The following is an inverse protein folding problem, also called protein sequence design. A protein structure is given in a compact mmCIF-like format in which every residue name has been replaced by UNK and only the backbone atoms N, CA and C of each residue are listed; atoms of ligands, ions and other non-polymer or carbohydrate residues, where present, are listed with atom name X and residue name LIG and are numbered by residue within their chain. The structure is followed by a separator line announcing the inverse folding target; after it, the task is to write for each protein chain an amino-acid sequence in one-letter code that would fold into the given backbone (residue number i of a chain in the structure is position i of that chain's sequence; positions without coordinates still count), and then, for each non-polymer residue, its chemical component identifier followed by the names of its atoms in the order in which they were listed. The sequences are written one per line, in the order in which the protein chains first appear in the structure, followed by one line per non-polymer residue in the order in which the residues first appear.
data_IF_206723925063
#
_entry.id   IF_206723925063
#
_cell.length_a   1.000
_cell.length_b   1.000
_cell.length_c   1.000
_cell.angle_alpha   90.00
_cell.angle_beta   90.00
_cell.angle_gamma   90.00
#
_symmetry.space_group_name_H-M   'P 1'
#
loop_
_entity.id
_entity.type
_entity.pdbx_description
1 polymer ?
#
# COMPACT_ATOMS: atom_id res chain seq x y z
N UNK A 1 4.70 -25.24 -13.58
CA UNK A 1 4.32 -23.53 -13.67
C UNK A 1 2.70 -23.72 -14.38
N UNK A 2 1.91 -23.28 -14.23
CA UNK A 2 0.21 -23.21 -14.70
C UNK A 2 0.42 -22.01 -16.14
N UNK A 3 -0.44 -22.33 -17.53
CA UNK A 3 -0.04 -21.06 -18.08
C UNK A 3 -0.59 -19.89 -18.10
N UNK A 4 -1.11 -19.82 -16.94
CA UNK A 4 -1.65 -18.20 -16.50
C UNK A 4 -0.41 -17.28 -15.91
N UNK A 5 0.45 -18.13 -14.92
CA UNK A 5 1.77 -17.54 -14.73
C UNK A 5 3.17 -17.54 -15.56
N UNK A 6 3.14 -18.04 -16.62
CA UNK A 6 3.50 -17.89 -18.10
C UNK A 6 3.55 -16.53 -18.76
N UNK A 7 2.14 -16.51 -18.88
CA UNK A 7 1.94 -15.13 -19.19
C UNK A 7 2.51 -13.96 -18.64
N UNK A 8 2.65 -14.03 -17.33
CA UNK A 8 3.07 -12.67 -16.73
C UNK A 8 4.92 -12.74 -16.53
N UNK A 9 5.41 -14.01 -17.03
CA UNK A 9 7.04 -13.59 -17.10
C UNK A 9 7.56 -12.58 -17.34
N UNK A 10 7.39 -12.14 -18.17
CA UNK A 10 8.36 -10.71 -19.39
C UNK A 10 7.81 -9.71 -18.38
N UNK A 11 6.69 -9.74 -17.83
CA UNK A 11 6.46 -8.47 -17.06
C UNK A 11 6.84 -8.42 -16.14
N UNK A 12 6.79 -9.49 -15.36
CA UNK A 12 7.55 -10.12 -13.80
C UNK A 12 9.33 -9.48 -13.90
N UNK A 13 9.86 -10.04 -15.69
CA UNK A 13 11.00 -9.50 -15.71
C UNK A 13 11.37 -7.89 -15.56
N UNK A 14 10.27 -7.58 -16.49
CA UNK A 14 10.32 -5.94 -16.52
C UNK A 14 10.24 -4.68 -15.88
N UNK A 15 9.33 -5.54 -14.59
CA UNK A 15 9.19 -4.84 -13.03
C UNK A 15 10.12 -4.93 -12.61
N UNK A 16 10.68 -5.70 -11.90
CA UNK A 16 12.06 -5.98 -11.59
C UNK A 16 13.15 -5.45 -12.15
N UNK A 17 13.11 -5.02 -13.20
CA UNK A 17 14.51 -4.45 -13.83
C UNK A 17 14.10 -2.86 -13.40
N UNK A 18 12.99 -2.52 -13.88
CA UNK A 18 12.62 -1.19 -13.28
C UNK A 18 13.02 -0.53 -11.68
N UNK A 19 12.01 -1.66 -10.92
CA UNK A 19 13.15 -1.44 -9.25
C UNK A 19 14.38 -1.63 -9.07
N UNK A 20 15.38 -2.14 -10.29
CA UNK A 20 16.56 -1.73 -9.77
C UNK A 20 17.50 -0.21 -10.68
N UNK A 21 16.33 0.27 -11.49
CA UNK A 21 17.06 1.84 -12.17
C UNK A 21 17.83 2.23 -10.91
N UNK A 22 16.75 2.44 -9.88
CA UNK A 22 17.37 3.49 -8.84
C UNK A 22 18.95 3.06 -7.87
N UNK A 23 18.87 1.97 -8.30
CA UNK A 23 19.68 0.68 -7.47
C UNK A 23 21.30 1.21 -8.19
N UNK A 24 20.85 1.16 -9.45
CA UNK A 24 22.69 1.61 -10.50
C UNK A 24 22.18 2.84 -9.69
N UNK A 25 21.81 3.77 -10.17
CA UNK A 25 21.92 5.17 -10.06
C UNK A 25 22.37 5.37 -8.69
N UNK A 26 21.70 4.94 -7.63
CA UNK A 26 22.40 5.15 -6.38
C UNK A 26 23.80 4.61 -5.69
N UNK A 27 24.13 3.66 -6.78
CA UNK A 27 25.47 2.23 -6.65
C UNK A 27 26.29 3.62 -7.14
N UNK A 28 26.06 4.14 -8.60
CA UNK A 28 27.19 5.11 -9.30
C UNK A 28 27.73 6.40 -8.75
N UNK A 29 26.27 6.98 -7.91
CA UNK A 29 26.27 8.42 -7.05
C UNK A 29 26.42 8.13 -5.92
N UNK A 30 25.95 7.28 -5.33
CA UNK A 30 25.95 7.02 -3.37
C UNK A 30 25.93 5.71 -3.34
N UNK A 31 26.90 4.90 -2.31
CA UNK A 31 27.55 4.01 -2.07
C UNK A 31 25.96 3.08 -0.94
N UNK A 32 25.46 3.98 -0.03
CA UNK A 32 24.82 3.81 0.99
C UNK A 32 23.32 3.68 0.60
N UNK A 33 22.77 4.29 -0.69
CA UNK A 33 21.07 3.87 -0.92
C UNK A 33 21.08 2.18 -1.92
N UNK A 34 21.80 1.79 -2.02
CA UNK A 34 21.44 0.20 -2.09
C UNK A 34 20.50 -0.68 -1.69
N UNK A 35 20.50 -0.43 -0.74
CA UNK A 35 19.49 -1.54 0.02
C UNK A 35 17.94 -0.76 0.24
N UNK A 36 18.07 0.24 0.21
CA UNK A 36 16.35 0.59 -0.09
C UNK A 36 15.85 -0.37 -1.99
N UNK A 37 16.40 -0.36 -2.89
CA UNK A 37 15.98 -0.53 -3.89
C UNK A 37 15.60 -1.78 -3.88
N UNK A 38 17.10 -2.90 -3.07
CA UNK A 38 16.88 -3.91 -3.15
C UNK A 38 15.67 -4.67 -2.05
N UNK A 39 15.58 -4.04 -1.26
CA UNK A 39 14.73 -4.66 -0.55
C UNK A 39 13.16 -4.21 -0.79
N UNK A 40 12.82 -3.59 -1.74
CA UNK A 40 11.41 -3.18 -2.77
C UNK A 40 11.69 -4.71 -3.76
N UNK A 41 12.93 -4.99 -3.96
CA UNK A 41 12.95 -5.77 -5.49
C UNK A 41 12.60 -7.33 -4.25
N UNK A 42 12.92 -7.50 -3.30
CA UNK A 42 12.54 -8.81 -2.36
C UNK A 42 11.12 -8.48 -1.96
N UNK A 43 10.84 -7.42 -1.69
CA UNK A 43 9.34 -7.45 -1.26
C UNK A 43 8.07 -7.66 -2.56
N UNK A 44 9.01 -7.02 -3.78
CA UNK A 44 7.98 -6.92 -4.89
C UNK A 44 8.06 -8.67 -5.50
N UNK A 45 9.07 -9.07 -5.39
CA UNK A 45 8.92 -10.72 -5.59
C UNK A 45 8.26 -11.83 -4.79
N UNK A 46 8.33 -11.51 -3.42
CA UNK A 46 7.16 -11.90 -2.45
C UNK A 46 6.14 -11.77 -2.58
N UNK A 47 5.27 -10.73 -2.76
CA UNK A 47 4.15 -9.91 -3.21
C UNK A 47 3.46 -10.86 -4.74
N UNK A 48 4.39 -10.91 -5.56
CA UNK A 48 3.95 -11.30 -7.14
C UNK A 48 4.18 -12.95 -6.43
N UNK A 49 5.00 -13.68 -5.79
CA UNK A 49 5.09 -14.73 -5.61
C UNK A 49 3.64 -15.79 -5.15
N UNK A 50 3.06 -14.28 -4.49
CA UNK A 50 1.92 -15.14 -3.29
C UNK A 50 0.73 -14.56 -4.17
N UNK A 51 0.82 -13.35 -5.17
CA UNK A 51 -0.51 -13.57 -6.36
C UNK A 51 0.06 -14.24 -7.55
N UNK A 52 0.82 -15.01 -7.61
CA UNK A 52 0.96 -16.06 -8.59
C UNK A 52 0.45 -17.12 -8.06
N UNK A 53 0.61 -17.36 -7.22
CA UNK A 53 0.39 -18.70 -5.97
C UNK A 53 -1.15 -18.95 -5.46
N UNK A 54 -1.41 -17.61 -5.77
CA UNK A 54 -2.90 -17.61 -5.71
C UNK A 54 -4.18 -17.96 -6.73
N UNK A 55 -4.92 -19.02 -7.34
CA UNK A 55 -5.54 -19.37 -7.92
C UNK A 55 -6.77 -18.83 -8.19
N UNK A 56 -7.05 -18.02 -7.39
CA UNK A 56 -8.33 -17.21 -7.46
C UNK A 56 -7.82 -15.83 -8.05
N UNK A 57 -6.92 -16.07 -8.99
CA UNK A 57 -5.88 -14.37 -9.10
C UNK A 57 -6.34 -14.69 -10.78
N UNK A 58 -6.40 -16.02 -11.46
CA UNK A 58 -6.75 -16.34 -12.33
C UNK A 58 -7.94 -15.79 -13.02
N UNK A 59 -8.68 -15.65 -11.88
CA UNK A 59 -10.07 -15.12 -12.43
C UNK A 59 -10.05 -13.73 -12.49
N UNK A 60 -9.03 -13.07 -12.09
CA UNK A 60 -8.74 -11.09 -12.02
C UNK A 60 -9.12 -10.65 -13.47
N UNK A 61 -9.35 -9.43 -13.96
CA UNK A 61 -8.94 -8.61 -14.80
C UNK A 61 -7.41 -8.69 -15.08
N UNK A 62 -6.94 -9.26 -16.22
CA UNK A 62 -5.54 -8.75 -16.64
C UNK A 62 -5.05 -7.42 -16.65
N UNK A 63 -6.00 -6.00 -16.23
CA UNK A 63 -5.88 -4.98 -16.17
C UNK A 63 -5.56 -4.61 -14.83
N UNK A 64 -5.71 -5.09 -13.72
CA UNK A 64 -6.12 -4.77 -12.64
C UNK A 64 -4.68 -5.60 -11.85
N UNK A 65 -4.34 -6.79 -12.28
CA UNK A 65 -3.09 -7.29 -12.31
C UNK A 65 -1.85 -6.32 -12.96
N UNK A 66 -1.92 -6.15 -14.10
CA UNK A 66 -0.70 -5.11 -14.31
C UNK A 66 -0.32 -4.20 -13.60
N UNK A 67 -1.57 -3.27 -13.19
CA UNK A 67 -1.51 -2.27 -12.39
C UNK A 67 -0.59 -2.62 -10.83
N UNK A 68 -1.06 -4.17 -10.67
CA UNK A 68 -0.55 -4.19 -9.42
C UNK A 68 1.00 -4.35 -9.43
N UNK A 69 1.36 -5.22 -10.48
CA UNK A 69 2.70 -5.39 -11.01
C UNK A 69 3.73 -3.82 -11.29
N UNK A 70 3.26 -3.36 -11.65
CA UNK A 70 3.50 -1.97 -11.88
C UNK A 70 3.80 -1.07 -10.37
N UNK A 71 2.88 -1.29 -9.53
CA UNK A 71 2.90 -0.74 -7.93
C UNK A 71 4.21 -0.29 -7.19
N UNK A 72 5.01 -1.31 -6.97
CA UNK A 72 6.23 -1.21 -6.22
C UNK A 72 7.32 -1.13 -7.62
N UNK A 73 7.33 -1.24 -8.78
CA UNK A 73 8.17 -0.63 -9.48
C UNK A 73 8.34 1.38 -9.67
N UNK A 74 6.66 2.00 -9.74
CA UNK A 74 6.69 3.08 -9.57
C UNK A 74 6.67 3.39 -8.61
N UNK A 75 6.47 3.01 -7.36
CA UNK A 75 7.07 3.49 -5.77
C UNK A 75 8.77 3.40 -5.59
N UNK A 76 9.35 2.38 -6.23
CA UNK A 76 10.52 2.78 -5.90
C UNK A 76 11.29 3.93 -6.64
N UNK A 77 10.41 4.10 -8.61
CA UNK A 77 10.97 5.65 -8.98
C UNK A 77 11.08 6.56 -8.30
N UNK A 78 9.97 7.01 -8.14
CA UNK A 78 9.33 8.10 -6.62
C UNK A 78 10.46 7.92 -5.70
N UNK A 79 10.46 6.99 -5.14
CA UNK A 79 11.48 6.74 -3.83
C UNK A 79 12.95 7.49 -4.06
N UNK A 80 13.48 6.32 -5.08
CA UNK A 80 14.78 7.16 -5.63
C UNK A 80 14.85 8.53 -6.19
N UNK A 81 13.72 9.18 -6.53
CA UNK A 81 13.95 10.53 -7.07
C UNK A 81 13.61 11.43 -6.09
N UNK A 82 13.21 10.71 -4.92
CA UNK A 82 12.95 11.60 -3.51
C UNK A 82 14.55 11.89 -2.57
N UNK A 83 14.81 10.48 -2.58
CA UNK A 83 16.46 10.36 -2.12
C UNK A 83 17.11 11.08 -2.96
N UNK A 84 17.07 11.50 -4.28
CA UNK A 84 18.43 11.59 -4.72
C UNK A 84 18.07 13.38 -4.52
N UNK A 85 17.19 13.99 -4.29
CA UNK A 85 16.87 15.58 -4.11
C UNK A 85 17.38 15.59 -2.29
N UNK A 86 16.80 14.85 -1.35
CA UNK A 86 17.66 14.99 -0.21
C UNK A 86 19.05 14.82 -0.45
N UNK A 87 19.48 14.38 -1.39
CA UNK A 87 20.90 13.85 -1.23
C UNK A 87 22.04 15.39 -2.00
N UNK A 88 21.22 16.17 -3.13
CA UNK A 88 21.73 16.97 -3.74
C UNK A 88 22.14 18.50 -3.47
N UNK A 89 21.78 18.33 -2.04
CA UNK A 89 22.12 19.49 -1.33
C UNK A 89 21.25 20.90 -1.44
N UNK A 90 20.37 20.65 -2.43
CA UNK A 90 19.37 21.51 -2.31
C UNK A 90 18.62 21.78 -1.38
N UNK A 91 17.68 23.06 -0.90
CA UNK A 91 16.83 22.93 -0.50
C UNK A 91 15.12 22.40 -0.72
N UNK A 92 15.22 20.99 -1.31
CA UNK A 92 13.90 20.03 -1.45
C UNK A 92 12.87 19.95 -0.86
N UNK A 93 12.43 20.70 0.44
CA UNK A 93 11.81 20.45 1.20
C UNK A 93 10.35 20.55 0.68
N UNK A 94 9.99 21.33 0.30
CA UNK A 94 8.55 21.55 -0.40
C UNK A 94 8.37 20.43 -1.61
N UNK A 95 8.96 20.15 -2.56
CA UNK A 95 9.39 19.51 -3.71
C UNK A 95 9.16 17.80 -3.19
N UNK A 96 10.05 18.01 -2.52
CA UNK A 96 9.61 16.74 -1.40
C UNK A 96 8.32 16.28 -0.82
N UNK A 97 7.61 16.97 -0.48
CA UNK A 97 6.37 16.96 0.12
C UNK A 97 5.68 16.84 -0.62
N UNK A 98 5.44 17.75 -1.62
CA UNK A 98 4.34 18.16 -3.18
C UNK A 98 4.65 16.55 -3.68
N UNK A 99 5.61 16.10 -3.99
CA UNK A 99 6.21 14.56 -5.11
C UNK A 99 5.52 13.69 -3.82
N UNK A 100 5.64 13.57 -2.81
CA UNK A 100 4.55 12.62 -1.92
C UNK A 100 3.02 12.95 -2.02
N UNK A 101 2.70 13.66 -1.65
CA UNK A 101 1.14 14.47 -1.73
C UNK A 101 0.59 13.76 -3.04
N UNK A 102 1.36 14.15 -3.83
CA UNK A 102 1.12 13.82 -5.36
C UNK A 102 1.13 12.08 -5.76
N UNK A 103 1.79 11.70 -5.30
CA UNK A 103 2.06 10.10 -5.62
C UNK A 103 0.94 9.25 -4.54
N UNK A 104 0.83 9.37 -3.22
CA UNK A 104 -0.01 9.18 -2.48
C UNK A 104 -0.98 9.09 -3.51
N UNK A 105 -2.01 10.54 -3.77
CA UNK A 105 -2.94 10.89 -3.70
C UNK A 105 -3.21 10.05 -5.15
N UNK A 106 -2.70 10.12 -6.07
CA UNK A 106 -2.75 9.38 -7.23
C UNK A 106 -2.61 7.73 -7.22
N UNK A 107 -2.01 7.41 -6.31
CA UNK A 107 -2.11 5.58 -6.04
C UNK A 107 -3.44 5.42 -5.41
N UNK A 108 -3.80 6.23 -4.82
CA UNK A 108 -4.79 6.15 -3.75
C UNK A 108 -6.36 6.29 -4.98
N UNK A 109 -6.36 7.21 -6.09
CA UNK A 109 -6.99 7.34 -6.94
C UNK A 109 -7.05 6.05 -7.76
N UNK A 110 -5.74 5.65 -8.47
CA UNK A 110 -5.61 4.65 -9.39
C UNK A 110 -6.28 3.28 -8.38
N UNK A 111 -6.31 2.51 -7.03
CA UNK A 111 -6.54 2.17 -6.36
C UNK A 111 -7.91 2.18 -5.75
N UNK A 112 -8.35 3.13 -5.79
CA UNK A 112 -9.92 3.47 -5.38
C UNK A 112 -10.63 2.88 -6.50
N UNK A 113 -10.59 3.35 -7.74
CA UNK A 113 -11.23 3.26 -9.20
C UNK A 113 -10.91 1.56 -9.86
N UNK A 114 -9.80 0.69 -8.97
CA UNK A 114 -9.77 -0.80 -9.07
C UNK A 114 -10.60 -1.26 -8.44
N UNK A 115 -10.49 -0.64 -7.09
CA UNK A 115 -11.16 -1.69 -5.63
C UNK A 115 -12.77 -2.36 -5.96
N UNK A 116 -13.27 -1.81 -6.71
CA UNK A 116 -14.52 -2.17 -6.95
C UNK A 116 -14.88 -3.73 -7.86
N UNK A 117 -13.70 -3.27 -8.84
CA UNK A 117 -13.90 -4.42 -9.46
C UNK A 117 -12.46 -5.70 -9.34
N UNK A 118 -12.12 -5.84 -7.92
CA UNK A 118 -11.16 -7.10 -7.43
C UNK A 118 -12.28 -7.91 -7.37
N UNK A 119 -12.36 -8.99 -7.61
CA UNK A 119 -13.17 -10.34 -7.25
C UNK A 119 -12.48 -11.01 -5.92
N UNK A 120 -13.26 -11.63 -5.24
CA UNK A 120 -12.73 -12.01 -4.20
C UNK A 120 -11.79 -13.32 -3.84
N UNK A 121 -10.62 -13.12 -3.45
CA UNK A 121 -9.07 -13.71 -3.25
C UNK A 121 -7.97 -13.54 -2.21
N UNK A 122 -7.31 -14.52 -1.77
CA UNK A 122 -6.47 -14.41 -0.34
C UNK A 122 -5.01 -13.17 -0.51
N UNK A 123 -5.18 -12.33 -1.97
CA UNK A 123 -3.81 -11.73 -1.88
C UNK A 123 -4.07 -10.26 -2.06
N UNK A 124 -5.23 -10.10 -2.89
CA UNK A 124 -5.07 -8.32 -3.27
C UNK A 124 -6.77 -7.55 -2.42
N UNK A 125 -7.08 -6.63 -2.15
CA UNK A 125 -8.02 -6.08 -1.65
C UNK A 125 -7.77 -6.02 0.02
N UNK A 126 -9.11 -5.49 0.46
CA UNK A 126 -9.02 -5.59 1.53
C UNK A 126 -9.70 -6.84 2.25
N UNK A 127 -8.39 -7.71 2.67
CA UNK A 127 -8.88 -8.64 3.41
C UNK A 127 -9.64 -8.97 4.83
N UNK A 128 -10.03 -8.61 5.20
CA UNK A 128 -10.28 -8.99 6.74
C UNK A 128 -11.50 -9.86 7.23
N UNK A 129 -11.46 -10.40 8.00
CA UNK A 129 -11.91 -11.69 8.18
C UNK A 129 -13.99 -11.82 7.71
N UNK A 130 -14.55 -10.62 7.34
CA UNK A 130 -16.25 -10.67 7.29
C UNK A 130 -16.08 -10.89 5.63
N UNK A 131 -14.89 -10.01 4.95
CA UNK A 131 -14.47 -10.36 3.45
C UNK A 131 -14.61 -11.23 3.18
N UNK A 132 -13.34 -12.07 3.59
CA UNK A 132 -12.90 -13.15 2.97
C UNK A 132 -13.77 -14.35 2.93
N UNK A 133 -14.86 -14.75 4.15
CA UNK A 133 -15.87 -15.49 4.66
C UNK A 133 -17.53 -15.30 3.53
N UNK A 134 -17.17 -13.60 3.01
CA UNK A 134 -18.57 -13.86 2.55
C UNK A 134 -18.45 -12.85 0.97
N UNK A 135 -18.69 -13.49 0.07
CA UNK A 135 -18.65 -12.44 -1.16
C UNK A 135 -19.73 -11.23 -1.24
N UNK A 136 -20.85 -11.06 -0.54
CA UNK A 136 -21.78 -9.70 -1.00
C UNK A 136 -20.79 -8.76 0.05
N UNK A 137 -20.16 -9.33 1.41
CA UNK A 137 -19.31 -8.39 1.95
C UNK A 137 -18.19 -7.86 1.47
N UNK A 138 -17.50 -8.65 0.93
CA UNK A 138 -16.69 -8.32 -0.29
C UNK A 138 -16.81 -7.11 -1.44
N UNK A 139 -17.91 -7.60 -2.03
CA UNK A 139 -18.31 -6.59 -2.88
C UNK A 139 -18.83 -5.58 -2.51
N UNK A 140 -19.69 -5.31 -1.46
CA UNK A 140 -19.98 -3.97 -0.58
C UNK A 140 -18.62 -3.34 0.03
N UNK A 141 -17.84 -3.59 0.86
CA UNK A 141 -16.79 -3.54 1.46
C UNK A 141 -16.23 -2.56 0.24
N UNK A 142 -15.62 -3.79 -1.25
CA UNK A 142 -15.07 -3.02 -2.15
C UNK A 142 -15.67 -1.49 -2.81
N UNK A 143 -16.60 -1.72 -3.06
CA UNK A 143 -17.70 -0.61 -3.81
C UNK A 143 -17.77 0.57 -2.58
N UNK A 144 -18.00 0.57 -1.28
CA UNK A 144 -17.84 1.50 -0.31
C UNK A 144 -16.11 2.03 -0.37
N UNK A 145 -15.33 1.50 -0.13
CA UNK A 145 -13.76 2.15 -0.11
C UNK A 145 -13.39 2.34 -1.69
N UNK A 146 -13.60 2.05 -2.66
CA UNK A 146 -13.51 2.26 -4.13
C UNK A 146 -13.57 3.62 -4.05
N UNK A 147 -14.82 4.35 -3.35
CA UNK A 147 -15.40 5.44 -3.62
C UNK A 147 -14.86 6.66 -2.83
N UNK A 148 -14.21 5.57 -1.27
CA UNK A 148 -14.07 6.37 -0.06
C UNK A 148 -12.24 7.47 -0.53
N UNK A 149 -11.96 6.02 -1.25
CA UNK A 149 -10.26 6.20 -1.34
C UNK A 149 -9.90 7.26 -2.86
N UNK A 150 -11.14 7.19 -4.01
CA UNK A 150 -10.72 7.86 -5.43
C UNK A 150 -11.11 9.64 -4.41
N UNK A 151 -12.24 10.08 -3.36
CA UNK A 151 -12.17 11.22 -2.70
C UNK A 151 -10.89 11.35 -1.99
N UNK A 152 -10.24 10.36 -1.20
CA UNK A 152 -9.34 10.96 -0.21
C UNK A 152 -8.24 10.94 -0.91
N UNK A 153 -7.89 10.24 -2.42
CA UNK A 153 -6.67 10.70 -3.19
C UNK A 153 -6.79 11.94 -3.86
N UNK A 154 -7.82 12.64 -4.12
CA UNK A 154 -8.12 13.80 -4.98
C UNK A 154 -7.64 15.05 -3.43
N UNK A 155 -8.52 14.47 -2.46
CA UNK A 155 -7.93 15.43 -1.17
C UNK A 155 -6.09 15.17 -0.94
N UNK A 156 -5.62 14.67 -0.62
CA UNK A 156 -4.18 13.92 -0.70
C UNK A 156 -3.12 14.86 -1.81
N UNK A 157 -3.77 15.27 -3.17
CA UNK A 157 -3.56 15.31 -3.95
C UNK A 157 -3.23 17.19 -3.68
N UNK A 158 -4.56 17.16 -3.57
CA UNK A 158 -5.07 19.03 -3.23
C UNK A 158 -3.99 19.41 -2.17
N UNK A 159 -3.48 18.56 -1.09
CA UNK A 159 -2.71 18.81 0.01
C UNK A 159 -1.17 19.14 -0.92
N UNK A 160 -1.16 18.98 -1.91
CA UNK A 160 0.37 19.63 -2.64
C UNK A 160 -0.32 21.34 -2.88
N UNK A 161 -0.96 22.17 -2.82
CA UNK A 161 -1.54 22.90 -3.09
C UNK A 161 -0.35 23.77 -1.99
N UNK A 162 -0.76 23.34 -0.79
CA UNK A 162 -0.20 24.03 0.39
C UNK A 162 1.06 23.09 1.49
N UNK A 163 1.86 22.20 0.20
CA UNK A 163 2.71 21.34 0.74
C UNK A 163 3.42 21.39 2.30
N UNK A 164 3.80 22.85 2.52
CA UNK A 164 4.00 23.25 3.42
C UNK A 164 3.76 23.48 4.91
N UNK A 165 2.27 23.23 4.59
CA UNK A 165 1.32 23.71 5.97
C UNK A 165 1.13 22.65 6.92
N UNK A 166 0.82 22.90 7.94
CA UNK A 166 0.96 22.45 8.97
C UNK A 166 -0.38 21.39 8.99
N UNK A 167 -1.67 22.49 8.30
CA UNK A 167 -2.69 21.69 8.16
C UNK A 167 -3.15 20.97 7.03
N UNK A 168 -1.80 21.20 6.00
CA UNK A 168 -2.10 19.80 4.83
C UNK A 168 -1.32 18.68 5.73
N UNK A 169 -0.54 18.49 6.43
CA UNK A 169 0.24 17.58 6.71
C UNK A 169 -1.09 16.71 7.51
N UNK A 170 -1.54 17.70 8.45
CA UNK A 170 -2.57 16.68 9.41
C UNK A 170 -3.90 16.20 8.61
N UNK A 171 -4.48 17.22 7.34
CA UNK A 171 -5.67 16.73 6.56
C UNK A 171 -5.16 15.54 5.73
N UNK A 172 -3.53 15.18 5.42
CA UNK A 172 -3.02 13.69 4.67
C UNK A 172 -2.99 12.43 4.99
N UNK A 173 -2.31 13.29 7.02
CA UNK A 173 -2.51 11.64 7.71
C UNK A 173 -3.87 11.30 8.25
N UNK A 174 -4.67 12.58 8.78
CA UNK A 174 -6.19 12.16 8.91
C UNK A 174 -6.97 11.49 7.66
N UNK A 175 -6.38 11.25 6.38
CA UNK A 175 -6.72 11.17 5.05
C UNK A 175 -6.53 9.95 4.99
N UNK A 176 -4.86 9.20 5.50
CA UNK A 176 -4.59 7.87 5.29
C UNK A 176 -5.63 6.92 6.43
N UNK A 177 -5.47 7.52 7.22
CA UNK A 177 -6.14 7.13 8.68
C UNK A 177 -7.67 6.48 8.36
N UNK A 178 -8.22 7.33 7.40
CA UNK A 178 -9.69 7.32 7.45
C UNK A 178 -9.74 6.11 6.37
N UNK A 179 -8.64 6.14 5.28
CA UNK A 179 -9.28 5.56 4.23
C UNK A 179 -8.39 3.96 4.62
N UNK A 180 -7.75 3.57 6.04
CA UNK A 180 -7.74 2.36 6.52
C UNK A 180 -8.88 1.87 7.00
N UNK A 181 -9.01 2.53 8.28
CA UNK A 181 -10.24 2.35 9.15
C UNK A 181 -11.80 2.43 8.83
N UNK A 182 -12.64 3.02 7.82
CA UNK A 182 -13.80 3.39 7.50
C UNK A 182 -13.89 2.83 7.06
N UNK A 183 -13.15 1.51 5.77
CA UNK A 183 -13.73 0.47 5.39
C UNK A 183 -13.81 -1.04 6.44
N UNK A 184 -12.93 -0.95 7.10
CA UNK A 184 -12.96 -1.67 8.26
C UNK A 184 -14.45 -1.95 9.45
N UNK A 185 -14.68 -0.80 9.49
CA UNK A 185 -16.04 -0.70 10.10
C UNK A 185 -17.12 -0.58 9.29
N UNK A 186 -17.05 -0.61 8.11
CA UNK A 186 -18.18 -0.67 7.04
C UNK A 186 -18.34 -2.06 7.36
N UNK A 187 -17.53 -3.02 6.66
CA UNK A 187 -17.15 -4.33 6.79
C UNK A 187 -18.16 -4.94 8.12
N UNK A 188 -17.85 -4.80 9.40
CA UNK A 188 -17.88 -4.96 10.37
C UNK A 188 -19.85 -5.12 10.22
N UNK A 189 -20.28 -3.40 9.97
CA UNK A 189 -21.49 -3.26 10.20
C UNK A 189 -22.49 -3.80 9.27
N UNK A 190 -21.70 -4.12 8.04
CA UNK A 190 -22.54 -4.86 6.98
C UNK A 190 -22.76 -6.44 7.27
N UNK A 191 -21.39 -6.86 8.17
CA UNK A 191 -21.68 -8.30 8.38
C UNK A 191 -22.63 -8.05 9.99
N UNK A 192 -22.65 -7.72 10.77
CA UNK A 192 -23.76 -7.39 11.61
C UNK A 192 -25.13 -7.32 10.74
N UNK A 193 -24.93 -6.60 10.08
CA UNK A 193 -26.90 -6.70 9.48
C UNK A 193 -27.08 -7.95 9.10
N UNK A 194 -26.39 -8.48 8.42
CA UNK A 194 -26.30 -9.70 7.56
C UNK A 194 -26.70 -11.19 9.16
N UNK A 195 -25.80 -10.77 9.81
CA UNK A 195 -26.26 -11.28 11.42
C UNK A 195 -27.82 -10.99 11.79
N UNK A 196 -28.28 -9.88 11.75
CA UNK A 196 -29.30 -9.72 12.41
C UNK A 196 -30.79 -10.02 11.31
N UNK A 197 -30.22 -10.32 10.25
CA UNK A 197 -31.27 -10.88 9.23
C UNK A 197 -31.20 -12.15 9.16
N UNK A 198 -30.24 -12.95 9.73
CA UNK A 198 -30.38 -14.68 9.63
C UNK A 198 -29.80 -14.75 8.18
N UNK A 199 -29.29 -14.00 7.23
CA UNK A 199 -28.71 -14.34 6.36
C UNK A 199 -27.34 -15.20 6.10
N UNK A 200 -26.47 -14.83 7.52
CA UNK A 200 -25.07 -15.70 7.41
C UNK A 200 -25.22 -16.52 8.70
N UNK A 201 -24.67 -17.54 9.44
CA UNK A 201 -24.27 -17.85 10.68
C UNK A 201 -23.02 -16.98 11.20
N UNK A 202 -22.70 -17.05 12.43
CA UNK A 202 -21.80 -16.54 13.43
C UNK A 202 -20.52 -17.28 13.05
N UNK A 203 -19.72 -16.63 12.56
CA UNK A 203 -17.71 -16.76 12.03
C UNK A 203 -17.30 -17.05 13.55
N UNK A 204 -16.69 -18.55 14.00
CA UNK A 204 -15.78 -18.34 14.83
C UNK A 204 -15.01 -17.48 14.84
N UNK A 205 -14.66 -16.72 16.08
CA UNK A 205 -13.32 -15.66 16.29
C UNK A 205 -11.99 -16.02 16.49
N UNK A 206 -11.44 -16.15 15.66
CA UNK A 206 -9.94 -17.11 15.88
C UNK A 206 -9.19 -16.24 16.69
N UNK A 207 -9.44 -16.10 17.99
CA UNK A 207 -8.83 -14.94 19.30
C UNK A 207 -7.06 -15.05 18.84
N UNK A 208 -6.86 -16.10 18.31
CA UNK A 208 -4.86 -16.36 18.68
C UNK A 208 -4.50 -15.27 16.98
N UNK A 209 -5.01 -15.19 15.81
CA UNK A 209 -4.83 -14.44 14.86
C UNK A 209 -5.09 -12.90 15.01
N UNK A 210 -5.93 -12.44 15.73
CA UNK A 210 -6.46 -11.30 15.97
C UNK A 210 -5.48 -11.11 17.05
N UNK A 211 -5.00 -11.63 18.14
CA UNK A 211 -3.38 -11.64 19.26
C UNK A 211 -2.50 -11.47 18.39
N UNK A 212 -2.03 -12.19 17.41
CA UNK A 212 -0.94 -11.99 16.64
C UNK A 212 -1.27 -10.95 15.88
N UNK A 213 -1.58 -10.16 15.28
CA UNK A 213 -1.83 -9.32 14.45
C UNK A 213 -1.50 -7.54 15.29
N UNK A 214 -2.30 -7.57 16.87
CA UNK A 214 -2.21 -6.83 17.55
C UNK A 214 -0.89 -6.62 17.84
N UNK A 215 -0.24 -7.72 18.49
CA UNK A 215 1.17 -7.97 19.07
C UNK A 215 2.05 -7.33 18.00
N UNK A 216 1.88 -7.90 16.74
CA UNK A 216 2.97 -7.50 15.33
C UNK A 216 3.11 -5.86 15.35
N UNK A 217 1.59 -5.45 15.35
CA UNK A 217 1.25 -3.73 14.97
C UNK A 217 2.23 -3.56 16.44
N UNK A 218 2.06 -3.70 17.53
CA UNK A 218 2.77 -3.02 18.99
C UNK A 218 4.40 -3.35 18.72
N UNK A 219 4.55 -4.52 18.19
CA UNK A 219 5.98 -4.43 17.97
C UNK A 219 7.01 -3.20 17.06
N UNK A 220 5.56 -3.50 16.16
CA UNK A 220 5.87 -2.91 14.68
C UNK A 220 6.00 -0.97 15.27
N UNK A 221 4.92 -0.92 16.08
CA UNK A 221 5.24 0.77 16.49
C UNK A 221 6.34 0.85 17.42
N UNK A 222 6.70 0.50 18.00
CA UNK A 222 7.60 0.13 19.17
C UNK A 222 9.20 0.48 18.57
N UNK A 223 9.35 -0.20 17.00
CA UNK A 223 10.27 -0.55 16.65
C UNK A 223 10.81 0.40 15.99
N UNK A 224 9.79 1.14 15.09
CA UNK A 224 9.61 2.51 14.46
C UNK A 224 9.73 3.50 15.44
N UNK A 225 9.46 3.71 16.72
CA UNK A 225 9.40 4.69 17.81
C UNK A 225 10.84 4.74 18.31
N UNK A 226 11.19 3.16 18.47
CA UNK A 226 13.11 2.91 18.59
C UNK A 226 13.90 3.98 18.05
N UNK A 227 13.58 3.51 16.64
CA UNK A 227 14.59 4.04 15.68
C UNK A 227 14.43 5.32 15.99
N UNK A 228 13.67 5.81 15.63
CA UNK A 228 13.31 7.30 15.27
C UNK A 228 14.21 8.26 16.64
N UNK A 229 13.71 7.67 18.03
CA UNK A 229 14.38 8.08 18.82
C UNK A 229 15.94 7.64 19.11
N UNK A 230 16.34 7.03 18.87
CA UNK A 230 17.77 6.40 18.56
C UNK A 230 18.47 7.16 17.57
N UNK A 231 18.20 7.48 16.72
CA UNK A 231 18.56 8.33 15.24
C UNK A 231 18.78 9.95 15.75
N UNK A 232 17.67 10.77 16.39
CA UNK A 232 17.75 11.69 17.21
C UNK A 232 18.98 12.07 17.92
N UNK A 233 19.23 10.79 18.87
CA UNK A 233 20.30 11.06 19.92
C UNK A 233 21.65 11.04 19.44
N UNK A 234 21.99 10.71 18.28
CA UNK A 234 23.39 10.71 17.55
C UNK A 234 23.75 11.98 16.38
N UNK A 235 22.22 12.87 16.82
CA UNK A 235 23.15 14.26 15.89
C UNK A 235 23.77 14.81 16.87
N UNK A 236 24.96 14.88 16.61
CA UNK A 236 26.29 15.41 17.45
C UNK A 236 25.82 16.84 16.50
N UNK A 237 25.40 17.93 17.13
CA UNK A 237 25.86 19.33 17.41
C UNK A 237 27.08 19.85 17.47
N UNK A 238 28.02 19.42 17.00
CA UNK A 238 29.54 20.05 16.33
C UNK A 238 29.06 21.40 15.76
#
# INVERSE_FOLDING_TARGET
MTKWTMAYRELFVLTSLVILLPTLVGALCWREFVWFPLGLLATHWLVLFFILRDHANAAQSPRILRLIFWLLPVTALIGGAVLALLRSGFDAYALIVTILYLSFGLMFLVLGNILPKVRQNNTIGIKIKWTLENEQNWNATHRFSGRLWVIGGILCMACALVAESAIAMVVFFVCVLALAILPMGYSYRYYRRQLASGSIAPSPVSRKGAAFVVLFTIALCAFTGWTLFSGSMNVNVD
#
